data_IF_162413054341
#
_entry.id   IF_162413054341
#
_cell.length_a   1.000
_cell.length_b   1.000
_cell.length_c   1.000
_cell.angle_alpha   90.00
_cell.angle_beta   90.00
_cell.angle_gamma   90.00
#
_symmetry.space_group_name_H-M   'P 1'
#
loop_
_entity.id
_entity.type
_entity.pdbx_description
1 polymer ?
#
# COMPACT_ATOMS: atom_id res chain seq x y z
N UNK A 1 41.33 -28.11 -4.09
CA UNK A 1 39.69 -28.70 -4.06
C UNK A 1 38.88 -28.17 -3.11
N UNK A 2 38.33 -27.15 -3.91
CA UNK A 2 36.81 -26.06 -2.91
C UNK A 2 35.87 -26.55 -2.85
N UNK A 3 35.43 -27.20 -1.35
CA UNK A 3 34.47 -27.86 -1.13
C UNK A 3 33.45 -27.05 -1.58
N UNK A 4 32.35 -26.94 -2.13
CA UNK A 4 31.48 -26.03 -2.94
C UNK A 4 30.14 -26.22 -1.31
N UNK A 5 30.17 -25.32 -0.73
CA UNK A 5 29.45 -25.33 0.65
C UNK A 5 27.66 -25.34 0.16
N UNK A 6 27.26 -26.91 0.06
CA UNK A 6 25.93 -27.02 0.02
C UNK A 6 25.19 -26.60 0.51
N UNK A 7 24.29 -25.24 0.02
CA UNK A 7 23.64 -24.18 1.53
C UNK A 7 22.83 -25.20 1.69
N UNK A 8 22.89 -25.42 3.42
CA UNK A 8 21.42 -26.24 4.12
C UNK A 8 20.00 -26.11 3.20
N UNK A 9 19.25 -26.88 3.34
CA UNK A 9 17.85 -26.38 2.80
C UNK A 9 17.27 -25.73 3.74
N UNK A 10 16.55 -24.24 3.37
CA UNK A 10 16.39 -23.60 4.17
C UNK A 10 14.61 -24.17 4.86
N UNK A 11 15.00 -24.31 6.51
CA UNK A 11 13.95 -25.17 6.99
C UNK A 11 12.52 -24.38 6.72
N UNK A 12 11.44 -25.34 6.87
CA UNK A 12 9.98 -24.17 6.95
C UNK A 12 10.40 -23.38 8.09
N UNK A 13 10.56 -23.83 9.43
CA UNK A 13 10.90 -22.63 10.37
C UNK A 13 11.91 -21.72 10.09
N UNK A 14 12.76 -21.23 9.06
CA UNK A 14 13.46 -20.24 8.97
C UNK A 14 12.79 -19.66 7.91
N UNK A 15 12.06 -20.44 6.70
CA UNK A 15 11.05 -19.10 5.83
C UNK A 15 10.10 -18.42 7.03
N UNK A 16 9.68 -19.59 7.76
CA UNK A 16 8.26 -18.77 8.25
C UNK A 16 8.74 -16.99 9.59
N UNK A 17 10.20 -17.46 10.18
CA UNK A 17 10.88 -16.55 10.67
C UNK A 17 11.22 -15.65 9.78
N UNK A 18 11.57 -15.37 8.81
CA UNK A 18 11.39 -14.63 7.74
C UNK A 18 10.44 -14.23 7.50
N UNK A 19 9.56 -14.70 7.52
CA UNK A 19 7.75 -13.96 6.89
C UNK A 19 7.76 -13.38 7.91
N UNK A 20 7.54 -13.70 9.04
CA UNK A 20 7.40 -12.41 9.91
C UNK A 20 8.06 -11.56 10.14
N UNK A 21 8.95 -11.19 9.66
CA UNK A 21 9.86 -10.07 9.70
C UNK A 21 9.16 -8.88 8.20
N UNK A 22 8.31 -9.52 7.53
CA UNK A 22 7.68 -8.97 6.12
C UNK A 22 7.51 -7.48 6.93
N UNK A 23 6.06 -7.46 7.52
CA UNK A 23 5.50 -6.72 8.49
C UNK A 23 6.36 -5.46 9.20
N UNK A 24 7.39 -5.72 9.87
CA UNK A 24 8.37 -5.10 10.40
C UNK A 24 9.16 -4.23 9.17
N UNK A 25 9.47 -4.95 8.31
CA UNK A 25 10.28 -4.38 7.07
C UNK A 25 9.59 -3.50 6.54
N UNK A 26 7.51 -3.92 6.41
CA UNK A 26 6.95 -2.90 5.00
C UNK A 26 7.00 -1.86 6.06
N UNK A 27 6.69 -1.63 7.24
CA UNK A 27 6.35 -0.55 7.88
C UNK A 27 7.43 -0.06 8.41
N UNK A 28 8.82 -0.16 8.24
CA UNK A 28 9.98 0.39 8.61
C UNK A 28 9.81 1.21 7.00
N UNK A 29 9.77 0.71 6.14
CA UNK A 29 9.93 1.46 4.53
C UNK A 29 8.72 2.12 4.59
N UNK A 30 7.75 2.31 4.69
CA UNK A 30 6.51 2.98 4.82
C UNK A 30 6.76 4.60 5.64
N UNK A 31 7.46 4.03 7.01
CA UNK A 31 7.63 4.98 7.79
C UNK A 31 8.81 5.75 7.11
N UNK A 32 9.53 5.44 6.55
CA UNK A 32 10.86 6.53 5.86
C UNK A 32 10.45 7.00 4.75
N UNK A 33 9.51 6.38 3.66
CA UNK A 33 8.88 6.86 2.62
C UNK A 33 7.50 8.13 3.25
N UNK A 34 7.62 7.85 3.95
CA UNK A 34 6.42 8.70 4.76
C UNK A 34 6.73 10.49 4.83
N UNK A 35 8.17 10.10 5.77
CA UNK A 35 8.88 11.24 6.26
C UNK A 35 9.32 11.78 5.38
N UNK A 36 10.35 11.46 4.33
CA UNK A 36 10.78 11.71 2.81
C UNK A 36 9.39 12.29 2.16
N UNK A 37 8.36 12.09 1.60
CA UNK A 37 7.31 12.84 1.27
C UNK A 37 6.92 13.71 1.63
N UNK A 38 6.26 13.93 3.21
CA UNK A 38 6.46 15.05 3.57
C UNK A 38 7.54 16.13 3.73
N UNK A 39 8.79 15.55 3.96
CA UNK A 39 9.72 16.80 3.85
C UNK A 39 10.27 17.59 2.53
N UNK A 40 9.56 16.93 1.32
CA UNK A 40 9.33 16.91 0.33
C UNK A 40 8.23 18.25 -0.04
N UNK A 41 7.31 18.52 0.86
CA UNK A 41 6.16 19.18 0.98
C UNK A 41 5.16 18.44 -0.13
N UNK A 42 5.28 17.14 -0.30
CA UNK A 42 4.18 16.46 -1.14
C UNK A 42 3.20 15.76 0.02
N UNK A 43 2.12 15.33 -0.44
CA UNK A 43 0.89 14.95 0.21
C UNK A 43 1.12 13.41 0.39
N UNK A 44 0.61 12.30 1.44
CA UNK A 44 0.18 10.98 1.71
C UNK A 44 -0.95 11.08 1.45
N UNK A 45 -1.84 9.96 1.28
CA UNK A 45 -2.46 9.18 1.56
C UNK A 45 -2.25 8.08 2.46
N UNK A 46 -2.63 8.25 3.51
CA UNK A 46 -2.78 7.13 4.64
C UNK A 46 -4.24 6.64 5.05
N UNK A 47 -4.84 5.23 5.60
CA UNK A 47 -5.83 4.83 5.95
C UNK A 47 -5.79 5.22 7.52
N UNK A 48 -6.34 5.87 8.51
CA UNK A 48 -6.57 6.14 10.07
C UNK A 48 -7.63 5.88 10.21
N UNK A 49 -8.30 5.31 11.24
CA UNK A 49 -9.80 4.85 12.28
C UNK A 49 -11.02 4.48 10.71
N UNK A 50 -10.28 3.52 9.92
CA UNK A 50 -11.09 3.36 8.76
C UNK A 50 -11.60 4.34 7.52
N UNK A 51 -10.67 5.33 8.06
CA UNK A 51 -11.08 6.42 6.70
C UNK A 51 -9.71 7.03 6.21
N UNK A 52 -9.66 7.28 4.84
CA UNK A 52 -8.77 7.85 3.91
C UNK A 52 -8.50 9.07 4.10
N UNK A 53 -7.43 9.27 4.53
CA UNK A 53 -6.78 10.99 5.02
C UNK A 53 -5.86 11.37 4.16
N UNK A 54 -5.91 12.42 3.18
CA UNK A 54 -4.48 13.26 2.79
C UNK A 54 -3.89 14.12 4.41
N UNK A 55 -2.25 13.56 4.16
CA UNK A 55 -1.42 14.30 4.79
C UNK A 55 -0.33 15.00 4.50
N UNK A 56 -0.49 16.33 4.90
CA UNK A 56 0.79 17.46 4.42
C UNK A 56 0.99 17.83 5.44
N UNK A 57 2.23 18.54 5.17
CA UNK A 57 2.54 19.28 6.14
C UNK A 57 2.43 19.91 7.24
N UNK A 58 0.99 20.80 6.71
CA UNK A 58 0.20 21.99 7.12
C UNK A 58 -1.30 21.14 7.08
N UNK A 59 -1.47 20.42 6.97
CA UNK A 59 -3.37 20.14 6.91
C UNK A 59 -3.28 18.89 6.82
N UNK A 60 -4.13 18.20 7.52
CA UNK A 60 -4.85 16.51 7.69
C UNK A 60 -6.27 16.72 6.84
N UNK A 61 -6.83 16.20 5.44
CA UNK A 61 -7.54 16.05 5.33
C UNK A 61 -8.43 14.68 5.09
N UNK A 62 -9.39 14.57 6.08
CA UNK A 62 -10.34 13.61 5.99
C UNK A 62 -11.03 13.00 4.36
N UNK A 63 -10.72 12.28 3.51
CA UNK A 63 -11.20 12.10 2.31
C UNK A 63 -12.58 11.54 1.91
N UNK A 64 -12.46 10.25 2.58
CA UNK A 64 -13.74 9.42 2.79
C UNK A 64 -13.83 7.79 3.46
N UNK A 65 -14.53 7.45 3.79
CA UNK A 65 -14.42 6.38 4.93
C UNK A 65 -14.02 5.32 3.68
N UNK A 66 -12.64 4.55 4.26
CA UNK A 66 -12.42 3.21 3.50
C UNK A 66 -13.57 2.44 4.14
N UNK A 67 -14.08 1.93 3.37
CA UNK A 67 -15.08 0.49 3.48
C UNK A 67 -14.06 -0.28 3.78
N UNK A 68 -13.95 -1.00 4.81
CA UNK A 68 -12.95 -2.59 5.36
C UNK A 68 -13.23 -3.40 3.77
N UNK A 69 -12.36 -3.12 2.87
CA UNK A 69 -12.28 -4.75 1.98
C UNK A 69 -11.98 -5.67 2.60
N UNK A 70 -14.04 -6.32 3.17
CA UNK A 70 -13.75 -7.10 4.07
C UNK A 70 -13.15 -8.04 4.02
N UNK A 71 -12.30 -9.11 4.88
CA UNK A 71 -11.57 -10.21 4.37
C UNK A 71 -11.94 -11.37 3.09
N UNK A 72 -11.05 -10.37 2.22
CA UNK A 72 -11.00 -11.16 1.09
C UNK A 72 -10.59 -12.53 1.04
N UNK A 73 -11.12 -13.57 1.24
CA UNK A 73 -11.16 -14.66 1.36
C UNK A 73 -10.51 -15.20 0.20
N UNK A 74 -8.75 -15.81 0.07
CA UNK A 74 -8.08 -16.40 -0.88
C UNK A 74 -9.03 -16.99 -2.29
N UNK A 75 -9.05 -16.23 -3.12
CA UNK A 75 -9.96 -16.73 -5.03
C UNK A 75 -10.62 -15.88 -4.75
N UNK A 76 -11.03 -14.43 -4.17
CA UNK A 76 -12.15 -13.95 -4.35
C UNK A 76 -11.71 -13.33 -6.13
N UNK A 77 -12.64 -13.22 -6.43
CA UNK A 77 -12.63 -12.98 -7.77
C UNK A 77 -13.33 -11.43 -7.95
N UNK A 78 -12.65 -10.31 -7.60
CA UNK A 78 -12.92 -8.97 -7.62
C UNK A 78 -13.33 -8.50 -9.37
N UNK A 79 -15.02 -7.81 -9.31
CA UNK A 79 -15.28 -7.43 -10.86
C UNK A 79 -15.56 -5.69 -10.56
N UNK A 80 -14.10 -5.07 -11.21
CA UNK A 80 -14.44 -3.92 -10.88
C UNK A 80 -15.42 -3.31 -12.08
N UNK A 81 -16.30 -2.38 -11.71
CA UNK A 81 -17.52 -1.93 -12.43
C UNK A 81 -16.61 -0.45 -12.46
N UNK A 82 -16.36 -0.09 -13.82
CA UNK A 82 -16.36 1.27 -14.02
C UNK A 82 -17.40 1.79 -13.94
N UNK A 83 -17.07 2.48 -12.95
CA UNK A 83 -17.62 3.62 -12.95
C UNK A 83 -17.90 4.68 -13.73
N UNK A 84 -19.28 5.30 -13.86
CA UNK A 84 -19.37 6.65 -15.31
C UNK A 84 -18.75 7.87 -14.63
N UNK A 85 -18.56 7.98 -13.39
CA UNK A 85 -17.82 9.33 -13.22
C UNK A 85 -16.90 9.66 -13.81
N UNK A 86 -16.00 8.64 -14.06
CA UNK A 86 -14.63 8.10 -14.93
C UNK A 86 -14.82 9.21 -16.05
N UNK A 87 -16.12 8.97 -16.82
CA UNK A 87 -16.36 9.80 -18.14
C UNK A 87 -16.67 11.24 -18.06
N UNK A 88 -16.86 11.83 -17.57
CA UNK A 88 -16.86 13.05 -17.16
C UNK A 88 -15.90 14.38 -17.15
N UNK A 89 -14.91 13.58 -16.25
CA UNK A 89 -13.21 14.32 -16.63
C UNK A 89 -12.68 14.14 -17.64
N UNK A 90 -13.10 13.28 -18.59
CA UNK A 90 -12.39 13.21 -19.76
C UNK A 90 -13.46 13.82 -20.88
N UNK A 91 -14.38 14.31 -20.40
CA UNK A 91 -15.34 14.86 -21.50
C UNK A 91 -15.15 16.49 -21.45
N UNK A 92 -14.72 16.86 -19.79
CA UNK A 92 -14.67 18.71 -20.22
C UNK A 92 -13.20 19.15 -20.64
N UNK A 93 -12.76 18.35 -21.16
CA UNK A 93 -11.55 19.34 -22.24
C UNK A 93 -11.31 19.14 -23.48
N UNK A 94 -12.67 18.79 -24.35
CA UNK A 94 -12.61 18.83 -25.57
C UNK A 94 -13.41 19.82 -26.51
N UNK A 95 -14.12 20.35 -25.42
CA UNK A 95 -14.39 22.06 -25.66
C UNK A 95 -14.21 23.02 -24.93
N UNK A 96 -13.03 23.91 -25.48
CA UNK A 96 -12.64 25.03 -26.05
C UNK A 96 -12.20 25.39 -27.29
#
# INVERSE_FOLDING_TARGET
>A
MSRKKVKPPITEAQILAQESSIPSIAAKAFRDAYEVALSKGESVLVVRAGQLVKVSNTETLVIRPVETYGTLKAGTRLKTRKSLLDSRSAQAQIQA
#
